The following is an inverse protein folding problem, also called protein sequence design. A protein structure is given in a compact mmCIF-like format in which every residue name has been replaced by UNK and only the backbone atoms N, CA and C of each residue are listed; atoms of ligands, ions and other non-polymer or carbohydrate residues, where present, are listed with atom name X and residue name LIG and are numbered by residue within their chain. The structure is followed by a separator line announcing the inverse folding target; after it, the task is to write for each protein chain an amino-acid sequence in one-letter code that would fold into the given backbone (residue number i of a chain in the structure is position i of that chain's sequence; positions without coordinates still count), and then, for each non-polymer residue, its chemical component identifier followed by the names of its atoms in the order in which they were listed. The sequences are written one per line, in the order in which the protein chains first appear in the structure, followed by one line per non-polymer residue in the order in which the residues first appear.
data_IF_398632209299
#
_entry.id   IF_398632209299
#
_cell.length_a   1.000
_cell.length_b   1.000
_cell.length_c   1.000
_cell.angle_alpha   90.00
_cell.angle_beta   90.00
_cell.angle_gamma   90.00
#
_symmetry.space_group_name_H-M   'P 1'
#
loop_
_entity.id
_entity.type
_entity.pdbx_description
1 polymer ?
#
# COMPACT_ATOMS: atom_id res chain seq x y z
N UNK A 1 -20.17 18.49 -21.93
CA UNK A 1 -19.25 18.27 -22.06
C UNK A 1 -18.85 16.95 -21.93
N UNK A 2 -18.15 16.22 -22.28
CA UNK A 2 -17.20 14.75 -22.02
C UNK A 2 -16.48 14.94 -20.80
N UNK A 3 -16.84 14.30 -19.94
CA UNK A 3 -15.88 14.43 -18.99
C UNK A 3 -14.99 13.38 -19.39
N UNK A 4 -13.48 14.15 -19.42
CA UNK A 4 -12.33 12.69 -19.87
C UNK A 4 -12.44 12.58 -18.32
N UNK A 5 -12.60 10.98 -18.34
CA UNK A 5 -11.76 10.26 -16.55
C UNK A 5 -10.05 9.86 -16.86
N UNK A 6 -9.31 10.87 -15.97
CA UNK A 6 -8.44 10.52 -15.67
C UNK A 6 -7.86 9.32 -15.07
N UNK A 7 -7.04 8.07 -15.32
CA UNK A 7 -6.30 7.23 -14.91
C UNK A 7 -5.75 7.46 -14.68
N UNK A 8 -4.96 7.22 -13.08
CA UNK A 8 -3.61 6.92 -12.54
C UNK A 8 -3.34 5.45 -11.74
N UNK A 9 -1.94 5.21 -12.63
CA UNK A 9 -1.52 3.94 -11.81
C UNK A 9 -0.77 4.01 -10.77
N UNK A 10 -1.56 3.90 -9.56
CA UNK A 10 -1.01 3.55 -8.53
C UNK A 10 0.73 2.19 -8.34
N UNK A 11 0.68 1.50 -9.26
CA UNK A 11 1.51 0.36 -8.64
C UNK A 11 2.91 0.15 -9.15
N UNK A 12 4.08 0.43 -8.83
CA UNK A 12 5.40 0.28 -8.77
C UNK A 12 5.23 -1.22 -9.98
N UNK A 13 6.08 -1.08 -11.41
CA UNK A 13 6.37 -2.37 -12.18
C UNK A 13 6.63 -3.13 -11.65
N UNK A 14 6.44 -4.49 -11.78
CA UNK A 14 7.11 -6.18 -10.92
C UNK A 14 8.32 -6.07 -12.40
N UNK A 15 9.52 -6.32 -11.49
CA UNK A 15 10.41 -6.85 -12.57
C UNK A 15 11.76 -7.65 -11.30
N UNK A 16 12.69 -7.97 -12.25
CA UNK A 16 13.55 -8.65 -11.74
C UNK A 16 14.26 -7.76 -10.41
N UNK A 17 13.96 -6.93 -10.63
CA UNK A 17 15.08 -5.84 -9.98
C UNK A 17 14.00 -5.23 -8.75
N UNK A 18 13.05 -5.58 -8.63
CA UNK A 18 11.84 -5.09 -7.76
C UNK A 18 12.39 -5.47 -6.36
N UNK A 19 12.39 -4.18 -5.53
CA UNK A 19 12.68 -3.78 -4.02
C UNK A 19 11.76 -5.38 -3.54
N UNK A 20 12.76 -5.89 -2.19
CA UNK A 20 11.95 -6.45 -1.42
C UNK A 20 12.24 -6.79 0.24
N UNK A 21 10.84 -6.56 0.81
CA UNK A 21 11.87 -6.90 2.21
C UNK A 21 13.17 -7.21 2.47
N UNK A 22 14.08 -6.81 3.63
CA UNK A 22 15.00 -7.37 3.46
C UNK A 22 15.57 -8.23 4.13
N UNK A 23 16.24 -9.43 3.72
CA UNK A 23 15.95 -10.54 3.50
C UNK A 23 15.14 -11.45 2.61
N UNK A 24 14.35 -11.02 1.88
CA UNK A 24 13.32 -11.82 0.95
C UNK A 24 13.53 -12.07 0.07
N UNK A 25 13.57 -13.13 -1.00
CA UNK A 25 13.38 -13.40 -2.62
C UNK A 25 13.40 -12.17 -3.43
N UNK A 26 14.32 -11.87 -4.41
CA UNK A 26 13.42 -10.91 -5.41
C UNK A 26 12.80 -12.05 -6.38
N UNK A 27 11.87 -11.34 -7.23
CA UNK A 27 11.30 -11.74 -8.45
C UNK A 27 11.76 -12.41 -9.05
N UNK A 28 11.54 -13.44 -9.22
CA UNK A 28 11.46 -14.70 -10.68
C UNK A 28 11.01 -14.24 -11.66
N UNK A 29 11.38 -14.27 -12.65
CA UNK A 29 11.07 -14.20 -14.16
C UNK A 29 11.78 -14.78 -15.00
N UNK A 30 11.01 -16.37 -15.60
CA UNK A 30 12.03 -16.95 -16.61
C UNK A 30 11.16 -17.39 -17.81
N UNK A 31 11.52 -17.15 -18.92
CA UNK A 31 10.72 -17.42 -19.76
C UNK A 31 10.71 -18.48 -20.38
N UNK A 32 9.44 -19.09 -20.34
CA UNK A 32 8.92 -20.66 -20.49
C UNK A 32 8.99 -20.75 -21.86
N UNK A 33 8.30 -19.66 -22.90
CA UNK A 33 7.68 -19.66 -23.96
C UNK A 33 8.43 -19.20 -24.99
N UNK A 34 8.89 -18.94 -26.21
CA UNK A 34 9.42 -18.00 -27.10
C UNK A 34 8.58 -18.05 -28.32
N UNK A 35 8.12 -16.80 -29.27
CA UNK A 35 8.07 -16.58 -30.41
C UNK A 35 8.70 -17.34 -31.89
N UNK A 36 9.91 -17.98 -31.00
CA UNK A 36 10.50 -18.60 -32.36
C UNK A 36 10.63 -20.20 -32.23
N UNK A 37 10.17 -20.27 -31.06
CA UNK A 37 10.46 -22.21 -30.98
C UNK A 37 8.67 -22.19 -30.43
N UNK A 38 7.63 -21.51 -29.67
CA UNK A 38 6.60 -22.44 -29.53
C UNK A 38 5.42 -21.38 -30.05
N UNK A 39 5.51 -20.33 -30.89
CA UNK A 39 4.68 -19.30 -31.63
C UNK A 39 3.75 -18.53 -30.51
N UNK A 40 4.32 -18.70 -29.51
CA UNK A 40 3.39 -17.37 -28.41
C UNK A 40 4.74 -17.13 -27.33
N UNK A 41 4.83 -16.43 -26.32
CA UNK A 41 5.71 -15.84 -25.44
C UNK A 41 4.55 -16.24 -24.18
N UNK A 42 5.80 -16.68 -23.16
CA UNK A 42 5.08 -17.42 -21.84
C UNK A 42 6.34 -16.99 -20.69
N UNK A 43 5.93 -16.38 -19.52
CA UNK A 43 6.30 -16.23 -18.78
C UNK A 43 6.39 -16.83 -16.90
N UNK A 44 7.20 -17.46 -16.46
CA UNK A 44 7.00 -18.08 -15.38
C UNK A 44 7.27 -16.64 -14.41
N UNK A 45 6.25 -16.79 -13.39
CA UNK A 45 6.73 -15.50 -12.23
C UNK A 45 6.75 -16.82 -10.80
N UNK A 46 7.50 -15.78 -10.40
CA UNK A 46 8.00 -16.91 -8.80
C UNK A 46 8.25 -15.32 -8.13
N UNK A 47 7.32 -15.22 -6.92
CA UNK A 47 7.31 -14.24 -6.08
C UNK A 47 6.89 -13.94 -4.65
N UNK A 48 7.31 -13.71 -3.76
CA UNK A 48 5.97 -13.64 -2.75
C UNK A 48 5.14 -12.76 -2.63
N UNK A 49 3.97 -13.06 -2.11
CA UNK A 49 2.79 -12.45 -1.97
C UNK A 49 3.08 -10.77 -1.51
N UNK A 50 3.49 -10.08 -1.06
CA UNK A 50 4.27 -9.04 -0.83
C UNK A 50 4.92 -8.48 -0.98
N UNK A 51 4.99 -8.37 -2.38
CA UNK A 51 6.12 -7.85 -3.24
C UNK A 51 5.58 -6.84 -4.08
N UNK A 52 6.27 -5.53 -4.00
CA UNK A 52 6.37 -4.45 -5.08
C UNK A 52 4.65 -3.66 -4.63
N UNK A 53 3.80 -2.98 -5.14
CA UNK A 53 2.50 -2.37 -4.71
C UNK A 53 1.70 -4.20 -4.45
N UNK A 54 1.14 -4.32 -3.05
CA UNK A 54 0.17 -4.93 -2.86
C UNK A 54 -0.80 -4.64 -2.23
N UNK A 55 -1.66 -5.78 -1.52
CA UNK A 55 -2.83 -5.81 -0.49
C UNK A 55 -2.12 -6.85 0.59
N UNK A 56 -2.42 -6.32 1.74
CA UNK A 56 -2.39 -7.34 3.00
C UNK A 56 -3.66 -7.51 3.75
N UNK A 57 -4.42 -8.21 4.05
CA UNK A 57 -5.88 -8.85 4.54
C UNK A 57 -4.85 -9.10 6.27
N UNK A 58 -6.41 -9.51 6.89
CA UNK A 58 -6.11 -9.76 7.98
C UNK A 58 -5.46 -10.68 8.42
N UNK A 59 -5.32 -11.94 7.39
CA UNK A 59 -4.76 -12.73 7.27
C UNK A 59 -3.33 -12.97 7.23
N UNK A 60 -2.84 -11.96 7.39
CA UNK A 60 -1.56 -11.96 6.84
C UNK A 60 -0.79 -11.98 8.22
N UNK A 61 -1.51 -11.44 9.47
CA UNK A 61 -0.87 -11.82 10.90
C UNK A 61 -1.71 -12.47 11.92
N UNK A 62 -2.87 -13.10 11.15
CA UNK A 62 -4.32 -13.48 11.84
C UNK A 62 -4.19 -14.84 11.13
N UNK A 63 -4.05 -15.94 11.67
CA UNK A 63 -3.92 -17.18 11.48
C UNK A 63 -5.35 -17.67 11.08
N UNK A 64 -6.61 -17.13 11.76
CA UNK A 64 -8.07 -16.62 11.42
C UNK A 64 -8.17 -15.87 11.01
N UNK A 65 -7.32 -14.87 10.29
CA UNK A 65 -7.81 -13.49 9.67
C UNK A 65 -8.52 -13.77 8.24
N UNK A 66 -9.10 -12.87 7.96
CA UNK A 66 -9.74 -13.25 6.12
C UNK A 66 -8.91 -13.33 5.41
N UNK A 67 -8.39 -13.81 4.54
CA UNK A 67 -7.71 -13.84 2.84
C UNK A 67 -8.87 -12.78 2.00
N UNK A 68 -7.94 -12.40 1.47
CA UNK A 68 -8.57 -11.16 -0.01
C UNK A 68 -9.52 -11.54 -1.01
N UNK A 69 -9.43 -13.24 -0.95
CA UNK A 69 -10.62 -14.11 -1.61
C UNK A 69 -11.60 -14.22 -1.02
N UNK A 70 -11.68 -14.19 -0.09
CA UNK A 70 -12.46 -14.64 1.30
C UNK A 70 -13.40 -12.74 1.72
N UNK A 71 -13.03 -11.74 1.03
CA UNK A 71 -13.57 -10.65 1.36
C UNK A 71 -14.35 -9.88 0.00
N UNK A 72 -15.54 -9.35 -0.08
CA UNK A 72 -16.43 -9.36 -0.64
C UNK A 72 -15.56 -8.20 -1.80
N UNK A 73 -16.25 -8.11 -3.43
CA UNK A 73 -15.15 -6.81 -4.29
C UNK A 73 -15.48 -6.31 -3.64
N UNK A 74 -16.61 -5.89 -3.07
CA UNK A 74 -16.97 -4.10 -2.30
C UNK A 74 -15.69 -3.72 -1.80
N UNK A 75 -14.98 -4.70 -0.86
CA UNK A 75 -13.96 -4.22 -0.20
C UNK A 75 -12.69 -3.20 -1.17
N UNK A 76 -12.96 -3.68 -1.97
CA UNK A 76 -11.61 -3.13 -2.99
C UNK A 76 -11.94 -1.98 -4.21
N UNK A 77 -12.96 -1.41 -3.86
CA UNK A 77 -13.79 -0.35 -4.82
C UNK A 77 -14.47 0.58 -3.36
N UNK A 78 -13.98 1.78 -3.87
CA UNK A 78 -14.46 3.16 -2.95
C UNK A 78 -13.86 4.67 -3.43
N UNK A 79 -14.07 5.42 -2.73
CA UNK A 79 -13.91 6.72 -2.56
C UNK A 79 -12.58 6.99 -1.74
N UNK A 80 -11.36 7.74 -2.70
CA UNK A 80 -9.79 7.82 -1.67
C UNK A 80 -9.47 8.98 -1.67
N UNK A 81 -9.06 9.43 -0.04
CA UNK A 81 -8.85 10.60 -0.22
C UNK A 81 -7.05 10.60 0.07
N UNK A 82 -5.93 11.11 -0.76
CA UNK A 82 -4.65 11.14 -0.32
C UNK A 82 -4.52 11.89 0.49
N UNK A 83 -3.74 12.13 1.72
CA UNK A 83 -3.56 12.25 3.10
C UNK A 83 -1.97 13.06 2.52
N UNK A 84 -1.53 14.53 2.82
CA UNK A 84 -0.46 15.04 2.35
C UNK A 84 0.76 14.82 3.32
N UNK A 85 1.65 13.83 3.49
CA UNK A 85 2.30 13.75 4.55
C UNK A 85 4.27 14.39 3.65
N UNK A 86 4.09 14.40 3.22
CA UNK A 86 5.35 14.96 2.42
C UNK A 86 6.40 16.07 2.91
N UNK A 87 6.16 16.44 4.08
CA UNK A 87 6.59 17.32 4.84
C UNK A 87 7.01 16.65 6.19
N UNK A 88 6.26 15.60 6.72
CA UNK A 88 6.78 14.74 7.47
C UNK A 88 8.45 14.33 7.38
N UNK A 89 9.06 14.32 8.07
CA UNK A 89 10.81 13.75 7.99
C UNK A 89 10.92 12.38 8.05
N UNK A 90 12.06 11.86 7.71
CA UNK A 90 12.18 10.68 8.07
C UNK A 90 12.45 10.35 9.24
N UNK A 91 11.45 9.31 9.99
CA UNK A 91 11.84 8.94 11.48
C UNK A 91 10.65 9.27 12.13
N UNK A 92 10.12 10.78 11.80
CA UNK A 92 9.33 11.21 12.37
C UNK A 92 7.68 10.24 12.34
N UNK A 93 6.47 10.90 13.38
CA UNK A 93 5.42 10.08 12.63
C UNK A 93 4.34 10.88 12.32
N UNK A 94 3.36 10.19 11.52
CA UNK A 94 2.62 10.88 11.17
C UNK A 94 1.44 11.02 11.93
N UNK A 95 0.29 12.15 12.10
CA UNK A 95 -0.34 12.22 13.42
C UNK A 95 -1.63 12.64 12.70
N UNK A 96 -2.43 12.77 13.65
CA UNK A 96 -3.88 13.63 13.49
C UNK A 96 -3.76 15.18 12.94
N UNK A 97 -2.66 15.76 13.00
CA UNK A 97 -2.42 17.07 11.93
C UNK A 97 -2.29 16.94 10.49
N UNK A 98 -1.55 16.21 9.83
CA UNK A 98 -2.21 15.53 8.85
C UNK A 98 -3.26 14.97 8.29
N UNK A 99 -4.45 14.23 8.89
CA UNK A 99 -5.74 13.75 8.81
C UNK A 99 -6.21 15.07 8.91
N UNK A 100 -6.32 15.97 9.94
CA UNK A 100 -7.50 17.13 10.11
C UNK A 100 -7.32 18.04 8.85
N UNK A 101 -5.68 18.20 8.39
CA UNK A 101 -5.34 19.43 7.11
C UNK A 101 -5.64 18.39 5.55
N UNK A 102 -6.21 17.41 5.55
CA UNK A 102 -6.41 16.77 4.55
C UNK A 102 -8.20 16.71 4.52
N UNK A 103 -9.55 17.67 5.53
CA UNK A 103 -10.42 18.06 5.88
C UNK A 103 -11.48 17.03 5.92
N UNK A 104 -12.65 17.69 5.89
CA UNK A 104 -14.09 17.04 6.04
C UNK A 104 -14.54 16.09 5.33
N UNK A 105 -13.67 15.76 4.06
CA UNK A 105 -13.74 14.65 3.34
C UNK A 105 -13.86 13.42 3.96
N UNK A 106 -12.36 13.25 4.67
CA UNK A 106 -11.59 11.93 5.63
C UNK A 106 -12.46 11.41 5.89
N UNK A 107 -14.00 12.10 6.55
CA UNK A 107 -14.61 10.93 7.15
C UNK A 107 -15.85 10.15 6.31
N UNK A 108 -15.85 10.87 4.81
CA UNK A 108 -17.14 9.99 4.31
C UNK A 108 -16.14 9.14 3.14
N UNK A 109 -14.61 9.45 3.18
CA UNK A 109 -13.76 8.28 1.99
C UNK A 109 -13.80 6.77 2.37
N UNK A 110 -13.74 5.90 1.78
CA UNK A 110 -13.84 4.21 1.80
C UNK A 110 -12.10 4.27 2.05
N UNK A 111 -11.39 5.08 1.74
CA UNK A 111 -9.86 4.49 1.72
C UNK A 111 -9.05 5.99 2.15
N UNK A 112 -8.16 5.80 3.28
CA UNK A 112 -6.57 6.76 3.19
C UNK A 112 -5.91 6.73 3.01
N UNK A 113 -5.43 7.29 1.85
CA UNK A 113 -4.07 6.96 1.71
C UNK A 113 -2.99 8.51 1.62
N UNK A 114 -2.11 7.46 2.65
CA UNK A 114 -0.92 8.64 3.03
C UNK A 114 0.39 8.96 2.23
N UNK A 115 0.14 10.09 1.41
CA UNK A 115 1.60 10.60 0.65
C UNK A 115 2.55 10.91 1.37
N UNK A 116 3.69 10.35 1.55
CA UNK A 116 4.74 10.90 1.96
C UNK A 116 6.13 11.40 1.32
N UNK A 117 5.34 11.06 0.05
CA UNK A 117 6.34 11.19 -1.59
C UNK A 117 7.81 10.38 -1.27
N UNK A 118 8.00 8.92 -0.26
CA UNK A 118 8.60 8.14 -0.36
C UNK A 118 9.35 7.33 -1.41
N UNK A 119 8.00 7.23 -2.29
CA UNK A 119 7.87 6.27 -3.66
C UNK A 119 9.00 6.96 -4.29
N UNK A 120 9.56 8.33 -4.35
CA UNK A 120 11.11 8.40 -4.93
C UNK A 120 12.01 7.94 -5.14
N UNK A 121 11.98 7.21 -3.83
CA UNK A 121 13.39 6.07 -3.14
C UNK A 121 13.42 4.70 -3.99
N UNK A 122 12.03 4.34 -4.53
CA UNK A 122 11.98 2.94 -5.12
C UNK A 122 13.10 2.35 -5.60
N UNK A 123 13.49 1.44 -5.11
CA UNK A 123 15.19 1.29 -6.44
C UNK A 123 16.22 1.46 -5.47
N UNK A 124 16.45 2.56 -4.61
CA UNK A 124 17.59 3.14 -4.54
C UNK A 124 17.69 2.52 -2.54
N UNK A 125 18.35 2.65 -2.02
CA UNK A 125 19.00 1.70 -0.34
C UNK A 125 17.92 2.07 0.51
N UNK A 126 17.86 4.20 0.45
CA UNK A 126 17.17 4.88 1.23
C UNK A 126 15.31 4.60 1.30
N UNK A 127 15.20 3.52 0.03
CA UNK A 127 13.71 3.15 0.40
C UNK A 127 13.28 2.29 1.51
N UNK A 128 14.41 1.55 2.25
CA UNK A 128 14.86 0.83 3.60
C UNK A 128 14.97 1.50 4.94
N UNK A 129 15.15 2.90 4.64
CA UNK A 129 15.59 3.67 5.28
C UNK A 129 14.17 4.11 6.77
N UNK A 130 14.62 4.73 7.69
CA UNK A 130 13.49 5.38 8.43
C UNK A 130 12.10 6.04 7.63
N UNK A 131 11.14 5.12 6.58
CA UNK A 131 10.23 6.20 6.25
C UNK A 131 9.29 6.95 7.48
N UNK A 132 7.95 7.77 7.46
CA UNK A 132 7.43 8.26 8.33
C UNK A 132 5.83 7.17 8.33
N UNK A 133 5.95 7.35 9.82
CA UNK A 133 4.46 6.05 9.70
C UNK A 133 3.65 6.61 10.59
N UNK A 134 2.35 6.03 10.64
CA UNK A 134 1.53 6.90 11.35
C UNK A 134 1.56 6.17 12.88
N UNK A 135 1.35 7.65 13.80
CA UNK A 135 0.84 7.31 15.50
C UNK A 135 -0.29 6.36 15.15
N UNK A 136 -0.28 6.26 17.12
CA UNK A 136 -1.76 5.53 17.25
C UNK A 136 -3.02 5.74 17.51
N UNK A 137 -2.90 7.61 17.48
CA UNK A 137 -3.66 7.76 17.28
C UNK A 137 -4.80 8.10 15.85
N UNK A 138 -3.76 8.28 14.97
CA UNK A 138 -4.21 8.36 13.43
C UNK A 138 -4.73 6.50 13.82
N UNK A 139 -3.98 5.33 13.82
CA UNK A 139 -4.16 4.42 13.69
C UNK A 139 -6.05 4.00 14.95
N UNK A 140 -6.05 4.56 15.71
CA UNK A 140 -7.41 4.44 16.65
C UNK A 140 -8.13 5.25 15.48
N UNK A 141 -7.95 6.64 14.86
CA UNK A 141 -9.22 7.24 14.54
C UNK A 141 -9.44 6.53 12.99
N UNK A 142 -8.17 5.61 12.41
CA UNK A 142 -9.04 4.84 11.57
C UNK A 142 -9.77 3.10 11.80
N UNK A 143 -9.44 2.92 12.97
CA UNK A 143 -10.58 1.94 13.75
C UNK A 143 -11.50 2.14 14.07
N UNK A 144 -11.96 3.38 14.44
CA UNK A 144 -13.28 4.10 14.73
C UNK A 144 -13.75 4.70 13.78
N UNK A 145 -13.40 4.59 12.51
CA UNK A 145 -13.98 4.47 11.17
C UNK A 145 -14.43 3.39 10.54
N UNK A 146 -15.24 3.83 9.47
CA UNK A 146 -15.53 2.58 8.35
C UNK A 146 -15.02 2.67 7.08
N UNK A 147 -13.43 2.20 7.15
CA UNK A 147 -12.94 2.41 6.20
C UNK A 147 -12.83 1.32 6.03
N UNK A 148 -12.54 0.97 4.43
CA UNK A 148 -12.33 -0.17 3.69
C UNK A 148 -10.99 -0.61 4.07
N UNK A 149 -10.04 0.39 3.95
CA UNK A 149 -8.67 0.23 3.38
C UNK A 149 -7.78 0.96 3.83
N UNK A 150 -6.34 1.62 4.24
CA UNK A 150 -5.28 2.31 4.25
C UNK A 150 -4.30 2.34 2.77
N UNK A 151 -3.68 3.04 2.66
CA UNK A 151 -2.50 2.97 1.47
C UNK A 151 -1.83 4.03 1.78
N UNK A 152 -0.60 3.65 1.65
CA UNK A 152 1.14 4.02 1.89
C UNK A 152 2.12 4.03 0.76
N UNK A 153 2.86 5.32 0.35
CA UNK A 153 3.90 4.95 -0.56
C UNK A 153 4.95 4.22 -0.19
N UNK A 154 5.50 3.94 1.02
CA UNK A 154 6.20 3.05 1.86
C UNK A 154 6.16 1.44 1.86
N UNK A 155 7.66 1.09 2.17
CA UNK A 155 7.35 -0.67 2.31
C UNK A 155 6.54 -0.98 3.39
N UNK A 156 6.13 -0.29 4.34
CA UNK A 156 4.58 -1.29 5.14
C UNK A 156 4.52 0.19 6.43
N UNK A 157 3.40 -0.11 7.06
CA UNK A 157 2.57 0.38 8.07
C UNK A 157 3.84 0.75 9.17
N UNK A 158 4.71 -0.35 9.51
CA UNK A 158 5.19 -0.42 10.47
C UNK A 158 6.54 0.26 10.09
N UNK A 159 7.68 0.40 10.89
CA UNK A 159 8.98 0.26 10.70
C UNK A 159 9.51 -1.04 10.32
N UNK A 160 10.55 -0.62 9.48
CA UNK A 160 11.22 -2.23 9.34
C UNK A 160 12.37 -2.71 10.28
N UNK A 161 12.66 -2.03 11.22
CA UNK A 161 12.91 -2.40 12.92
C UNK A 161 12.07 -2.81 13.47
N UNK A 162 10.52 -2.43 13.40
CA UNK A 162 9.43 -3.39 13.92
C UNK A 162 9.11 -5.01 14.12
N UNK A 163 9.82 -5.63 14.10
CA UNK A 163 9.79 -7.55 14.29
C UNK A 163 8.31 -7.65 14.96
N UNK A 164 7.84 -7.03 15.97
CA UNK A 164 6.34 -7.05 16.32
C UNK A 164 5.15 -7.37 15.60
N UNK A 165 5.06 -6.33 14.32
CA UNK A 165 4.21 -5.69 13.56
C UNK A 165 3.18 -5.09 14.41
N UNK A 166 3.61 -4.24 15.43
CA UNK A 166 2.39 -3.77 16.14
C UNK A 166 1.30 -3.25 15.86
N UNK A 167 1.95 -2.42 14.55
CA UNK A 167 0.51 -1.78 13.73
C UNK A 167 -0.14 -2.63 12.94
N UNK A 168 0.18 -3.43 11.55
CA UNK A 168 0.02 -4.55 11.11
C UNK A 168 -1.67 -5.63 12.56
N UNK A 169 -0.76 -5.54 13.14
CA UNK A 169 -1.33 -6.26 14.22
C UNK A 169 -3.31 -5.54 15.10
N UNK A 170 -2.21 -4.25 15.33
CA UNK A 170 -3.60 -3.21 15.91
C UNK A 170 -4.55 -3.22 14.92
N UNK A 171 -4.08 -3.07 13.59
CA UNK A 171 -4.84 -2.67 12.34
C UNK A 171 -6.14 -3.89 12.04
N UNK A 172 -5.34 -5.05 11.88
CA UNK A 172 -6.13 -6.35 11.34
C UNK A 172 -6.98 -7.43 12.70
N UNK A 173 -6.90 -6.02 13.96
CA UNK A 173 -7.30 -7.24 15.22
C UNK A 173 -8.75 -7.35 15.27
N UNK A 174 -9.42 -6.61 14.73
CA UNK A 174 -11.33 -6.77 14.60
C UNK A 174 -11.85 -6.36 13.50
N UNK A 175 -11.18 -5.84 12.43
CA UNK A 175 -11.47 -5.11 11.31
C UNK A 175 -10.94 -6.18 10.09
N UNK A 176 -12.15 -6.18 9.60
CA UNK A 176 -11.84 -6.35 7.83
C UNK A 176 -11.93 -5.48 6.56
N UNK A 177 -10.68 -4.48 7.39
CA UNK A 177 -9.68 -3.64 6.64
C UNK A 177 -8.72 -4.06 6.13
N UNK A 178 -8.26 -3.71 5.09
CA UNK A 178 -7.42 -4.05 3.84
C UNK A 178 -6.16 -3.01 4.06
N UNK A 179 -4.60 -3.44 3.80
CA UNK A 179 -4.16 -2.79 3.84
C UNK A 179 -2.95 -2.43 2.58
N UNK A 180 -2.57 -1.05 1.57
CA UNK A 180 -2.18 -1.40 0.61
C UNK A 180 -0.72 -0.52 0.70
N UNK A 181 0.12 -1.41 0.32
CA UNK A 181 1.93 -1.18 0.75
C UNK A 181 2.51 -0.79 -0.99
N UNK A 182 3.62 -0.20 -0.59
CA UNK A 182 4.67 0.41 -1.58
C UNK A 182 3.04 1.01 -3.04
N UNK A 183 2.57 2.08 -2.76
CA UNK A 183 1.74 3.16 -3.75
C UNK A 183 2.77 4.09 -4.53
N UNK A 184 2.47 4.04 -6.13
CA UNK A 184 3.49 5.27 -6.40
C UNK A 184 2.41 6.06 -6.77
N UNK A 185 2.83 7.16 -7.31
CA UNK A 185 2.28 8.68 -8.15
C UNK A 185 1.24 9.07 -7.45
N UNK A 186 1.07 9.18 -5.82
CA UNK A 186 -0.21 9.68 -5.30
C UNK A 186 0.32 11.08 -4.89
N UNK A 187 1.16 11.92 -5.83
CA UNK A 187 1.40 13.28 -6.01
C UNK A 187 0.44 13.94 -7.04
N UNK A 188 -0.05 12.93 -8.28
CA UNK A 188 -1.04 13.15 -9.29
C UNK A 188 -2.05 13.38 -8.75
N UNK A 189 -2.91 12.77 -8.43
CA UNK A 189 -4.00 13.24 -7.87
C UNK A 189 -4.71 13.45 -6.10
N UNK A 190 -5.23 14.32 -5.79
CA UNK A 190 -5.63 14.35 -4.27
C UNK A 190 -7.16 13.73 -4.22
N UNK A 191 -7.99 13.54 -4.92
CA UNK A 191 -9.18 12.57 -4.91
C UNK A 191 -9.00 11.10 -5.83
N UNK A 192 -9.44 10.08 -5.57
CA UNK A 192 -9.35 9.59 -6.43
C UNK A 192 -10.52 8.36 -5.98
N UNK A 193 -11.14 7.44 -6.88
CA UNK A 193 -11.99 6.31 -6.93
C UNK A 193 -10.94 4.80 -6.68
N UNK A 194 -10.46 4.54 -6.27
CA UNK A 194 -9.65 3.01 -6.02
C UNK A 194 -10.54 1.70 -6.26
#
# INVERSE_FOLDING_TARGET
MVTVMKIIDLSHTIAKTTPVFPGSEKPQLATVASYEKDGYRETLIRMYSHTGTHIDPPAHVYEKGLTLDALPLTQFIGQAIVIDCRHVKPGELITMKEVNEAGEEVESADFLLFNTGWDKFWGAEEYFGNYPCIDDEVLDFILLGKYKGIGFDVMGIDPISDVSLHRHKKLFKNKEIINIENLANLDQDRKSVV
#
